data_IF_339926632518
#
_entry.id   IF_339926632518
#
_cell.length_a   1.000
_cell.length_b   1.000
_cell.length_c   1.000
_cell.angle_alpha   90.00
_cell.angle_beta   90.00
_cell.angle_gamma   90.00
#
_symmetry.space_group_name_H-M   'P 1'
#
loop_
_entity.id
_entity.type
_entity.pdbx_description
1 polymer ?
#
# COMPACT_ATOMS: atom_id res chain seq x y z
N UNK A 1 -75.95 -26.30 -8.01
CA UNK A 1 -74.90 -27.41 -8.12
C UNK A 1 -74.15 -27.82 -7.30
N UNK A 2 -74.45 -28.25 -5.83
CA UNK A 2 -74.46 -29.60 -5.35
C UNK A 2 -73.18 -29.64 -5.57
N UNK A 3 -72.38 -30.40 -4.27
CA UNK A 3 -72.92 -30.79 -2.92
C UNK A 3 -71.46 -31.46 -2.50
N UNK A 4 -71.44 -31.22 -0.86
CA UNK A 4 -71.09 -31.83 0.37
C UNK A 4 -70.47 -33.15 0.30
N UNK A 5 -69.34 -33.73 1.04
CA UNK A 5 -69.35 -34.07 2.35
C UNK A 5 -68.20 -34.63 2.37
N UNK A 6 -67.24 -34.29 3.34
CA UNK A 6 -66.84 -34.93 4.81
C UNK A 6 -66.52 -36.16 4.85
N UNK A 7 -65.87 -36.78 5.99
CA UNK A 7 -65.04 -37.57 6.99
C UNK A 7 -64.50 -38.16 7.12
N UNK A 8 -63.13 -38.81 7.93
CA UNK A 8 -62.17 -39.32 8.44
C UNK A 8 -61.91 -40.12 8.89
N UNK A 9 -61.61 -41.63 9.52
CA UNK A 9 -60.62 -41.78 10.30
C UNK A 9 -59.40 -42.32 9.71
N UNK A 10 -58.36 -42.42 10.83
CA UNK A 10 -57.12 -43.27 10.76
C UNK A 10 -57.56 -44.63 11.57
N UNK A 11 -56.28 -45.76 11.29
CA UNK A 11 -55.52 -46.24 12.73
C UNK A 11 -54.40 -46.21 12.31
N UNK A 12 -53.81 -46.45 12.82
CA UNK A 12 -51.86 -46.73 13.79
C UNK A 12 -51.47 -48.26 13.45
N UNK A 13 -50.14 -48.11 13.43
CA UNK A 13 -49.57 -49.35 13.60
C UNK A 13 -47.18 -49.20 14.00
N UNK A 14 -47.23 -49.10 14.88
CA UNK A 14 -46.40 -50.01 15.75
C UNK A 14 -44.80 -50.26 15.24
N UNK A 15 -43.88 -49.39 15.79
CA UNK A 15 -42.51 -49.87 15.95
C UNK A 15 -41.96 -51.08 16.37
N UNK A 16 -41.03 -51.96 15.88
CA UNK A 16 -39.85 -53.06 16.42
C UNK A 16 -38.79 -53.22 15.17
N UNK A 17 -37.34 -53.32 15.67
CA UNK A 17 -36.20 -52.74 14.74
C UNK A 17 -35.51 -53.75 13.82
N UNK A 18 -35.25 -53.19 12.83
CA UNK A 18 -33.74 -54.28 11.83
C UNK A 18 -32.68 -53.70 12.50
N UNK A 19 -31.50 -54.32 13.09
CA UNK A 19 -30.75 -53.81 13.30
C UNK A 19 -29.58 -53.75 11.54
N UNK A 20 -28.69 -53.14 11.11
CA UNK A 20 -27.90 -52.76 10.17
C UNK A 20 -26.77 -52.47 10.46
N UNK A 21 -25.85 -52.90 10.22
CA UNK A 21 -24.15 -53.01 10.81
C UNK A 21 -23.52 -51.41 10.26
N UNK A 22 -22.73 -50.78 11.56
CA UNK A 22 -22.18 -50.09 10.78
C UNK A 22 -21.00 -50.14 10.03
N UNK A 23 -20.68 -49.34 8.59
CA UNK A 23 -19.82 -49.34 8.29
C UNK A 23 -18.90 -47.67 8.98
N UNK A 24 -17.96 -47.87 8.58
CA UNK A 24 -16.79 -46.27 9.07
C UNK A 24 -17.22 -45.28 8.47
N UNK A 25 -17.75 -44.49 9.57
CA UNK A 25 -18.10 -42.94 9.73
C UNK A 25 -16.81 -42.19 9.13
N UNK A 26 -17.16 -41.08 8.85
CA UNK A 26 -16.09 -39.91 8.05
C UNK A 26 -14.88 -39.86 9.49
N UNK A 27 -14.00 -39.95 9.48
CA UNK A 27 -13.00 -39.36 10.13
C UNK A 27 -13.34 -37.82 10.80
N UNK A 28 -13.55 -37.47 12.10
CA UNK A 28 -13.91 -36.36 12.76
C UNK A 28 -12.51 -35.81 12.42
N UNK A 29 -12.41 -34.79 11.64
CA UNK A 29 -11.42 -33.93 11.30
C UNK A 29 -11.47 -32.81 12.69
N UNK A 30 -10.30 -32.70 12.67
CA UNK A 30 -9.64 -32.44 14.39
C UNK A 30 -10.20 -31.20 14.45
N UNK A 31 -10.42 -30.95 15.55
CA UNK A 31 -11.27 -29.28 16.45
C UNK A 31 -9.58 -28.22 15.06
N UNK A 32 -10.92 -26.95 15.20
CA UNK A 32 -10.11 -25.81 14.15
C UNK A 32 -9.01 -25.47 15.39
N UNK A 33 -8.00 -25.35 15.28
CA UNK A 33 -6.84 -24.59 15.89
C UNK A 33 -7.28 -22.76 15.51
N UNK A 34 -8.38 -22.87 16.75
CA UNK A 34 -8.29 -21.32 16.67
C UNK A 34 -6.82 -20.98 16.72
N UNK A 35 -6.53 -20.25 16.06
CA UNK A 35 -5.27 -19.28 15.86
C UNK A 35 -5.82 -18.56 17.40
N UNK A 36 -4.46 -18.27 17.90
CA UNK A 36 -4.47 -17.20 18.72
C UNK A 36 -4.49 -16.06 18.02
N UNK A 37 -5.64 -15.17 18.87
CA UNK A 37 -5.62 -13.49 17.48
C UNK A 37 -4.47 -13.30 18.07
N UNK A 38 -3.96 -12.54 16.63
CA UNK A 38 -2.58 -11.97 16.33
C UNK A 38 -2.29 -10.54 17.55
N UNK A 39 -1.47 -11.18 18.73
CA UNK A 39 -0.56 -9.61 18.69
C UNK A 39 -0.66 -8.68 18.07
N UNK A 40 -1.45 -7.78 17.91
CA UNK A 40 -0.39 -6.40 17.19
C UNK A 40 0.33 -5.31 18.00
N UNK A 41 0.42 -5.87 19.13
CA UNK A 41 1.21 -4.88 19.79
C UNK A 41 2.32 -6.04 19.62
N UNK A 42 2.83 -6.90 20.29
CA UNK A 42 3.78 -7.55 19.89
C UNK A 42 4.98 -7.31 18.56
N UNK A 43 4.00 -7.39 17.42
CA UNK A 43 3.82 -7.25 16.05
C UNK A 43 4.59 -6.06 15.74
N UNK A 44 4.26 -4.28 16.23
CA UNK A 44 4.59 -3.25 16.61
C UNK A 44 6.15 -2.90 17.40
N UNK A 45 6.08 -3.69 18.14
CA UNK A 45 7.20 -3.84 19.08
C UNK A 45 8.62 -4.63 18.49
N UNK A 46 7.64 -5.85 17.32
CA UNK A 46 9.37 -6.18 17.00
C UNK A 46 9.64 -5.66 15.66
N UNK A 47 8.56 -4.54 15.22
CA UNK A 47 9.35 -4.19 13.99
C UNK A 47 9.75 -2.48 14.50
N UNK A 48 9.72 -2.11 15.91
CA UNK A 48 10.29 -0.85 16.65
C UNK A 48 11.57 -1.99 16.92
N UNK A 49 11.99 -2.86 17.05
CA UNK A 49 13.25 -4.08 17.62
C UNK A 49 13.95 -3.60 16.21
N UNK A 50 12.90 -3.79 14.95
CA UNK A 50 13.98 -3.69 13.63
C UNK A 50 14.43 -2.87 13.31
N UNK A 51 13.97 -1.70 13.53
CA UNK A 51 14.44 -0.18 13.25
C UNK A 51 15.63 -0.02 14.08
N UNK A 52 15.73 -0.42 15.32
CA UNK A 52 16.62 -0.29 16.20
C UNK A 52 17.80 -1.12 15.63
N UNK A 53 18.01 -2.22 15.14
CA UNK A 53 18.47 -3.26 14.62
C UNK A 53 19.39 -2.09 13.41
N UNK A 54 18.28 -1.36 12.73
CA UNK A 54 18.36 -1.34 11.06
C UNK A 54 19.34 -0.22 11.65
N UNK A 55 18.81 0.63 12.45
CA UNK A 55 19.85 2.11 13.02
C UNK A 55 21.17 1.65 13.12
N UNK A 56 21.67 0.94 13.77
CA UNK A 56 23.02 -0.10 14.08
C UNK A 56 23.41 -0.68 13.35
N UNK A 57 23.36 -0.90 11.87
CA UNK A 57 23.50 -1.90 11.32
C UNK A 57 23.94 -0.54 9.97
N UNK A 58 23.35 0.29 9.29
CA UNK A 58 23.52 1.40 8.07
C UNK A 58 24.31 2.27 8.98
N UNK A 59 24.12 2.48 9.78
CA UNK A 59 25.19 3.89 10.68
C UNK A 59 24.13 5.05 9.62
N UNK A 60 24.97 6.24 9.21
CA UNK A 60 24.37 7.45 8.27
C UNK A 60 23.97 6.81 6.75
N UNK A 61 23.78 5.91 6.30
CA UNK A 61 23.69 5.43 4.90
C UNK A 61 22.18 5.02 4.97
N UNK A 62 21.06 4.83 4.19
CA UNK A 62 19.88 4.71 4.08
C UNK A 62 19.84 2.90 3.84
N UNK A 63 18.43 2.48 4.59
CA UNK A 63 18.72 0.87 4.37
C UNK A 63 17.37 1.49 3.01
N UNK A 64 17.85 0.24 2.03
CA UNK A 64 17.24 -0.10 0.87
C UNK A 64 16.03 -1.73 0.80
N UNK A 65 17.01 -2.51 0.65
CA UNK A 65 16.71 -3.75 0.90
C UNK A 65 17.42 -4.73 1.38
N UNK A 66 16.91 -5.72 2.18
CA UNK A 66 17.87 -6.34 3.25
C UNK A 66 17.60 -7.87 2.45
N UNK A 67 18.79 -9.14 2.81
CA UNK A 67 18.80 -10.20 2.50
C UNK A 67 17.88 -10.84 3.68
N UNK A 68 16.67 -12.13 3.47
CA UNK A 68 15.73 -12.22 3.83
C UNK A 68 16.38 -13.31 5.26
N UNK A 69 17.66 -13.53 4.77
CA UNK A 69 17.66 -14.73 6.23
C UNK A 69 19.10 -14.35 7.21
N UNK A 70 19.98 -13.38 6.48
CA UNK A 70 20.78 -12.74 7.12
C UNK A 70 20.16 -11.51 7.84
N UNK A 71 19.63 -10.74 7.37
CA UNK A 71 19.04 -9.46 7.71
C UNK A 71 19.53 -7.79 7.19
N UNK A 72 20.61 -8.23 6.80
CA UNK A 72 21.90 -7.57 6.07
C UNK A 72 21.24 -6.41 5.25
N UNK A 73 21.31 -5.47 5.61
CA UNK A 73 20.81 -4.07 4.57
C UNK A 73 22.11 -3.96 3.28
N UNK A 74 21.83 -4.11 2.37
CA UNK A 74 21.78 -3.58 0.85
C UNK A 74 21.33 -1.74 1.08
N UNK A 75 22.17 -0.73 1.26
CA UNK A 75 22.17 0.51 1.47
C UNK A 75 22.49 1.67 0.33
N UNK A 76 21.88 2.49 0.49
CA UNK A 76 22.16 4.05 -0.28
C UNK A 76 22.62 5.13 0.47
N UNK A 77 23.77 5.74 -0.27
CA UNK A 77 24.01 6.98 0.30
C UNK A 77 22.88 8.75 0.98
N UNK A 78 22.44 8.55 -0.23
CA UNK A 78 21.28 9.87 -0.65
C UNK A 78 19.84 9.58 -0.01
N UNK A 79 19.55 8.67 0.20
CA UNK A 79 18.01 7.58 0.30
C UNK A 79 17.41 7.67 -1.01
N UNK A 80 18.10 7.18 -2.21
CA UNK A 80 17.33 7.41 -3.73
C UNK A 80 15.80 7.66 -3.45
N UNK A 81 14.98 7.17 -3.91
CA UNK A 81 13.25 7.41 -4.27
C UNK A 81 12.84 6.94 -3.09
N UNK A 82 13.15 6.24 -2.08
CA UNK A 82 12.55 5.79 -1.02
C UNK A 82 13.16 5.93 0.57
N UNK A 83 14.52 7.06 0.67
CA UNK A 83 14.65 7.76 1.61
C UNK A 83 13.49 8.30 2.67
N UNK A 84 13.00 8.80 2.14
CA UNK A 84 11.20 9.17 3.14
C UNK A 84 10.66 7.78 4.54
N UNK A 85 10.98 6.76 3.50
CA UNK A 85 10.31 5.56 4.08
C UNK A 85 10.95 5.57 5.80
N UNK A 86 12.64 5.29 5.46
CA UNK A 86 13.10 5.43 6.87
C UNK A 86 12.85 6.59 7.52
N UNK A 87 13.20 7.30 6.70
CA UNK A 87 12.92 9.08 8.22
C UNK A 87 11.38 8.84 8.60
N UNK A 88 10.41 8.31 8.00
CA UNK A 88 9.30 7.96 8.87
C UNK A 88 9.55 7.05 10.01
N UNK A 89 9.82 5.69 9.79
CA UNK A 89 10.62 5.35 10.55
C UNK A 89 11.09 5.48 12.03
N UNK A 90 12.15 6.20 11.95
CA UNK A 90 12.33 6.89 13.09
C UNK A 90 11.39 8.15 13.52
N UNK A 91 10.76 8.38 12.61
CA UNK A 91 9.81 9.31 13.27
C UNK A 91 8.67 8.58 14.45
N UNK A 92 8.21 7.53 13.78
CA UNK A 92 6.94 6.29 14.32
C UNK A 92 7.70 5.79 15.90
N UNK A 93 9.50 5.30 15.41
CA UNK A 93 9.93 5.00 16.54
C UNK A 93 10.66 5.92 17.77
N UNK A 94 10.68 7.21 17.52
CA UNK A 94 11.04 8.15 18.16
C UNK A 94 9.84 8.94 19.02
N UNK A 95 8.46 8.89 18.60
CA UNK A 95 7.45 9.26 19.18
C UNK A 95 6.73 8.22 19.86
N UNK A 96 6.50 6.82 19.26
CA UNK A 96 6.32 5.78 20.51
C UNK A 96 6.99 5.20 21.71
N UNK A 97 7.89 5.50 21.30
CA UNK A 97 9.84 4.86 22.77
C UNK A 97 9.56 6.68 23.12
N UNK A 98 9.17 7.54 23.04
CA UNK A 98 9.80 8.84 24.06
C UNK A 98 11.14 9.21 23.62
N UNK A 99 11.72 9.22 22.23
CA UNK A 99 13.32 9.58 22.14
C UNK A 99 13.13 10.63 21.26
N UNK A 100 13.23 12.02 21.51
CA UNK A 100 13.83 12.89 20.85
C UNK A 100 15.12 12.75 19.96
N UNK A 101 16.18 11.76 20.01
CA UNK A 101 16.78 12.03 19.20
C UNK A 101 16.76 11.36 17.95
N UNK A 102 15.86 10.15 17.43
CA UNK A 102 15.39 9.72 16.84
C UNK A 102 14.46 10.56 15.74
N UNK A 103 14.00 11.69 16.47
CA UNK A 103 12.87 12.94 15.87
C UNK A 103 14.05 13.67 15.03
N UNK A 104 15.38 14.27 15.75
CA UNK A 104 16.14 15.22 15.78
C UNK A 104 17.36 14.00 14.27
N UNK A 105 17.38 13.22 14.16
CA UNK A 105 17.82 12.01 13.25
C UNK A 105 17.22 11.54 11.90
N UNK A 106 15.64 11.88 12.31
CA UNK A 106 14.78 11.85 11.33
C UNK A 106 15.13 13.14 10.20
N UNK A 107 15.05 14.52 10.73
CA UNK A 107 15.07 15.94 10.44
C UNK A 107 16.83 15.50 9.59
N UNK A 108 17.33 15.25 10.49
CA UNK A 108 18.72 15.31 9.79
C UNK A 108 18.72 15.15 8.07
N UNK A 109 18.15 13.55 8.41
CA UNK A 109 18.17 12.80 7.16
C UNK A 109 17.34 13.62 6.04
N UNK A 110 15.88 14.13 6.70
CA UNK A 110 15.25 14.80 5.99
C UNK A 110 15.98 16.02 4.91
N UNK A 111 16.89 16.94 6.13
CA UNK A 111 17.67 17.85 5.59
C UNK A 111 18.47 17.54 4.07
N UNK A 112 19.27 16.08 4.43
CA UNK A 112 20.39 15.29 3.21
C UNK A 112 19.07 15.30 1.99
N UNK A 113 17.85 14.89 2.13
CA UNK A 113 17.39 14.60 1.04
C UNK A 113 17.00 16.17 -0.04
N UNK A 114 17.15 17.13 0.85
CA UNK A 114 17.27 18.68 -0.29
C UNK A 114 17.61 18.43 -1.49
N UNK A 115 19.03 17.71 -1.55
CA UNK A 115 18.70 18.13 -3.22
C UNK A 115 18.10 17.27 -4.21
N UNK A 116 17.24 16.15 -3.76
CA UNK A 116 16.43 15.36 -4.52
C UNK A 116 15.34 15.83 -4.94
N UNK A 117 14.61 17.35 -4.33
CA UNK A 117 13.73 18.51 -4.85
C UNK A 117 14.01 18.61 -5.97
N UNK A 118 15.12 19.01 -6.56
CA UNK A 118 15.46 19.62 -7.68
C UNK A 118 15.16 18.67 -9.05
N UNK A 119 15.28 16.97 -8.76
CA UNK A 119 15.50 16.08 -9.70
C UNK A 119 14.34 15.96 -10.34
N UNK A 120 14.20 16.07 -11.94
CA UNK A 120 13.13 15.90 -12.66
C UNK A 120 12.93 14.23 -12.70
N UNK A 121 12.07 14.00 -11.30
CA UNK A 121 11.53 12.59 -11.18
C UNK A 121 10.01 12.82 -10.52
N UNK A 122 9.55 11.78 -10.58
CA UNK A 122 8.04 11.64 -9.74
C UNK A 122 7.98 11.44 -8.08
N UNK A 123 9.86 10.77 -7.72
CA UNK A 123 9.85 10.72 -6.36
C UNK A 123 9.38 11.24 -5.50
N UNK A 124 9.13 12.66 -5.50
CA UNK A 124 9.00 13.69 -4.54
C UNK A 124 8.01 13.38 -3.35
N UNK A 125 7.01 12.64 -3.94
CA UNK A 125 6.14 11.95 -2.56
C UNK A 125 6.68 11.10 -2.03
N UNK A 126 7.32 10.00 -2.12
CA UNK A 126 7.59 9.28 -1.34
C UNK A 126 8.49 10.01 -0.44
N UNK A 127 9.59 10.80 -1.00
CA UNK A 127 10.74 11.98 -0.36
C UNK A 127 10.77 12.17 0.49
N UNK A 128 9.34 13.39 0.48
CA UNK A 128 8.98 14.81 0.89
C UNK A 128 7.62 14.43 2.02
N UNK A 129 6.86 13.73 1.18
CA UNK A 129 5.82 13.36 2.00
C UNK A 129 6.12 12.89 3.29
N UNK A 130 6.34 11.14 3.11
CA UNK A 130 6.98 10.44 4.46
C UNK A 130 8.25 11.15 5.13
N UNK A 131 8.88 12.22 4.81
CA UNK A 131 9.42 12.95 5.33
C UNK A 131 9.31 14.26 6.10
N UNK A 132 9.01 15.10 5.46
CA UNK A 132 9.34 16.86 5.68
C UNK A 132 7.95 17.04 6.04
N UNK A 133 6.64 16.28 5.17
CA UNK A 133 5.52 16.62 5.94
C UNK A 133 4.60 16.17 7.11
N UNK A 134 5.28 14.29 7.28
CA UNK A 134 5.27 13.95 8.35
C UNK A 134 5.66 15.00 9.32
N UNK A 135 7.31 14.94 9.37
CA UNK A 135 7.58 15.49 10.52
C UNK A 135 7.72 16.76 11.14
N UNK A 136 6.60 17.75 9.91
CA UNK A 136 6.31 19.05 10.09
C UNK A 136 5.29 18.79 10.78
N UNK A 137 4.34 18.13 10.95
CA UNK A 137 2.95 17.83 11.86
C UNK A 137 3.60 17.41 12.83
N UNK A 138 4.52 16.61 13.11
CA UNK A 138 4.81 16.36 15.00
C UNK A 138 5.77 17.32 15.35
N UNK A 139 6.40 17.98 14.64
CA UNK A 139 7.30 19.23 15.54
C UNK A 139 6.81 20.26 15.42
N UNK A 140 5.71 21.03 14.34
CA UNK A 140 5.88 22.45 13.86
C UNK A 140 6.52 22.89 13.39
N UNK A 141 8.02 22.82 13.02
CA UNK A 141 8.91 23.17 12.09
C UNK A 141 8.64 23.67 11.21
N UNK A 142 8.45 25.11 10.57
CA UNK A 142 8.35 25.79 9.67
C UNK A 142 8.90 25.96 8.18
N UNK A 143 10.40 24.86 8.55
CA UNK A 143 11.75 24.71 7.36
C UNK A 143 10.56 23.38 6.80
N UNK A 144 10.57 22.46 7.93
CA UNK A 144 10.05 21.45 7.07
C UNK A 144 8.71 21.58 6.22
N UNK A 145 8.06 22.30 7.01
CA UNK A 145 6.92 22.84 6.24
C UNK A 145 7.04 23.17 4.85
N UNK A 146 7.95 24.13 4.36
CA UNK A 146 8.51 24.92 3.54
C UNK A 146 9.24 23.93 2.39
N UNK A 147 9.88 22.98 3.33
CA UNK A 147 10.39 21.90 2.12
C UNK A 147 9.39 21.30 1.37
N UNK A 148 8.83 20.42 2.67
CA UNK A 148 7.16 19.75 1.90
C UNK A 148 6.38 20.50 0.93
N UNK A 149 6.48 22.11 1.24
CA UNK A 149 5.21 22.46 -0.32
C UNK A 149 5.93 22.66 -1.37
N UNK A 150 7.45 22.92 -1.16
CA UNK A 150 8.29 23.11 -2.27
C UNK A 150 8.19 22.06 -3.33
N UNK A 151 7.98 20.53 -2.73
CA UNK A 151 8.06 19.35 -2.72
C UNK A 151 6.89 19.24 -3.42
N UNK A 152 5.86 20.01 -3.50
CA UNK A 152 3.86 19.63 -3.77
C UNK A 152 3.95 20.54 -4.85
N UNK A 153 4.52 21.60 -4.88
CA UNK A 153 4.57 22.63 -6.07
C UNK A 153 5.56 21.74 -7.10
N UNK A 154 6.68 21.34 -6.83
CA UNK A 154 7.35 20.59 -7.92
C UNK A 154 6.60 19.88 -8.57
N UNK A 155 6.12 18.73 -7.85
CA UNK A 155 5.38 17.56 -8.58
C UNK A 155 4.08 18.30 -9.28
N UNK A 156 3.18 19.26 -8.90
CA UNK A 156 1.99 20.23 -9.76
C UNK A 156 3.00 20.71 -10.89
N UNK A 157 3.76 20.99 -10.76
CA UNK A 157 4.61 21.88 -12.27
C UNK A 157 5.18 21.19 -13.13
N UNK A 158 5.21 19.62 -12.94
CA UNK A 158 5.52 18.51 -13.74
C UNK A 158 4.26 18.36 -14.55
N UNK A 159 3.07 18.73 -14.23
CA UNK A 159 1.47 18.14 -14.70
C UNK A 159 2.03 18.18 -16.45
N UNK A 160 1.43 17.34 -16.96
CA UNK A 160 1.01 17.03 -18.23
C UNK A 160 0.39 18.39 -18.92
N UNK A 161 0.61 19.01 -20.34
CA UNK A 161 -0.35 20.31 -20.28
C UNK A 161 -1.59 19.68 -20.85
N UNK A 162 -1.71 18.98 -21.29
CA UNK A 162 -2.71 17.80 -22.09
C UNK A 162 -3.96 17.84 -21.13
N UNK A 163 -3.19 16.73 -20.34
CA UNK A 163 -4.20 15.95 -19.65
C UNK A 163 -4.41 16.01 -17.60
N UNK A 164 -3.03 16.66 -17.51
CA UNK A 164 -2.97 16.74 -16.13
C UNK A 164 -1.97 15.91 -15.37
N UNK A 165 -1.96 14.72 -15.96
CA UNK A 165 -1.04 14.05 -15.13
C UNK A 165 0.25 14.34 -14.54
N UNK A 166 0.57 13.53 -13.84
CA UNK A 166 2.23 13.49 -13.28
C UNK A 166 3.05 12.52 -13.94
N UNK A 167 4.45 13.29 -14.92
CA UNK A 167 5.12 12.05 -15.39
C UNK A 167 6.18 11.50 -14.75
N UNK A 168 6.71 10.66 -15.01
CA UNK A 168 7.75 10.18 -14.45
C UNK A 168 8.64 11.19 -13.85
N UNK A 169 9.50 11.51 -15.61
CA UNK A 169 10.39 13.16 -15.21
C UNK A 169 11.76 12.42 -15.89
N UNK A 170 12.98 13.33 -16.52
CA UNK A 170 13.99 12.82 -17.42
C UNK A 170 14.97 12.31 -16.41
N UNK A 171 14.84 12.36 -15.10
CA UNK A 171 16.01 12.20 -14.33
C UNK A 171 15.36 10.45 -13.58
N UNK A 172 14.44 10.07 -13.92
CA UNK A 172 14.39 8.35 -13.11
C UNK A 172 14.87 7.73 -12.90
N UNK A 173 15.94 7.56 -12.31
CA UNK A 173 16.79 6.40 -11.68
C UNK A 173 16.98 5.95 -10.76
N UNK A 174 16.49 4.24 -10.68
CA UNK A 174 16.00 3.27 -9.41
C UNK A 174 17.88 2.09 -9.61
N UNK A 175 17.65 1.66 -8.64
CA UNK A 175 18.85 0.38 -8.58
C UNK A 175 18.01 -0.52 -9.94
N UNK A 176 18.51 -1.25 -10.74
CA UNK A 176 17.92 -1.91 -11.57
C UNK A 176 16.85 -1.79 -12.89
N UNK A 177 16.90 -0.54 -12.95
CA UNK A 177 16.11 0.64 -14.19
C UNK A 177 15.88 1.69 -14.24
N UNK A 178 15.90 2.15 -15.47
CA UNK A 178 16.32 3.60 -15.53
C UNK A 178 15.33 3.55 -17.11
N UNK A 179 14.61 4.91 -16.30
CA UNK A 179 13.25 5.40 -17.49
C UNK A 179 13.71 6.60 -17.89
N UNK A 180 13.03 7.55 -19.12
CA UNK A 180 13.48 8.98 -18.79
C UNK A 180 12.23 9.67 -20.17
N UNK A 181 11.40 10.42 -19.48
CA UNK A 181 10.62 10.98 -20.32
C UNK A 181 9.52 11.59 -19.51
N UNK A 182 9.32 13.18 -19.53
CA UNK A 182 7.97 13.63 -19.48
C UNK A 182 6.68 13.16 -19.77
N UNK A 183 6.67 12.08 -20.81
CA UNK A 183 5.20 11.59 -21.75
C UNK A 183 5.05 10.41 -21.04
N UNK A 184 5.77 9.59 -20.33
CA UNK A 184 5.64 8.40 -19.58
C UNK A 184 4.63 8.85 -17.87
N UNK A 185 4.08 8.25 -17.83
CA UNK A 185 3.31 7.85 -16.30
C UNK A 185 3.51 6.55 -15.86
N UNK A 186 3.42 6.89 -15.05
CA UNK A 186 3.70 5.10 -14.31
C UNK A 186 2.04 5.03 -12.61
N UNK A 187 1.47 4.57 -12.47
CA UNK A 187 0.40 3.98 -11.19
C UNK A 187 0.83 4.52 -10.52
N UNK A 188 1.91 4.02 -10.15
CA UNK A 188 2.83 4.95 -8.48
C UNK A 188 2.16 6.27 -8.26
N UNK A 189 2.17 7.02 -8.92
CA UNK A 189 1.46 8.52 -9.02
C UNK A 189 0.51 8.49 -9.00
N UNK A 190 -0.94 7.62 -8.93
CA UNK A 190 -1.76 8.01 -7.45
C UNK A 190 -1.59 7.64 -6.34
N UNK A 191 -0.60 7.55 -5.87
CA UNK A 191 -0.45 7.21 -4.19
C UNK A 191 0.52 8.07 -3.70
N UNK A 192 1.46 7.75 -3.55
CA UNK A 192 2.86 8.61 -2.30
C UNK A 192 3.18 10.22 -3.23
N UNK A 193 2.66 10.51 -4.84
CA UNK A 193 2.24 12.18 -5.08
C UNK A 193 1.04 12.40 -4.60
N UNK A 194 -0.11 11.76 -4.58
CA UNK A 194 -1.13 12.68 -4.11
C UNK A 194 -1.33 12.83 -2.54
N UNK A 195 -0.56 11.85 -1.70
CA UNK A 195 -0.35 12.14 -0.33
C UNK A 195 0.31 13.32 0.05
N UNK A 196 0.62 14.13 -1.05
CA UNK A 196 1.29 15.27 -1.09
C UNK A 196 0.59 16.26 -1.39
N UNK A 197 -0.64 16.16 -2.55
CA UNK A 197 -1.50 16.98 -2.77
C UNK A 197 -2.54 17.40 -1.50
N UNK A 198 -2.63 15.75 -1.00
CA UNK A 198 -4.31 15.95 0.47
C UNK A 198 -3.84 16.80 1.16
N UNK A 199 -1.85 16.80 1.83
CA UNK A 199 -1.37 17.28 2.81
C UNK A 199 -1.52 18.53 2.38
N UNK A 200 -1.20 19.27 1.26
CA UNK A 200 -0.56 20.36 0.75
C UNK A 200 -1.95 21.55 0.97
N UNK A 201 -3.53 20.47 0.30
CA UNK A 201 -4.41 21.28 -0.38
C UNK A 201 -5.10 21.92 1.08
N UNK A 202 -5.07 21.24 2.34
CA UNK A 202 -5.87 22.16 3.53
C UNK A 202 -4.80 22.83 4.06
N UNK A 203 -3.54 22.90 4.19
CA UNK A 203 -1.86 23.76 4.62
C UNK A 203 -1.98 24.81 3.98
N UNK A 204 -2.71 24.69 2.78
CA UNK A 204 -1.86 26.39 2.06
C UNK A 204 -3.40 26.61 1.40
N UNK A 205 -4.80 26.31 1.21
CA UNK A 205 -5.89 26.79 0.59
C UNK A 205 -5.90 26.69 -0.83
N UNK A 206 -4.91 26.39 -1.15
CA UNK A 206 -4.71 26.89 -2.68
C UNK A 206 -5.47 25.38 -3.81
N UNK A 207 -6.05 26.04 -4.40
CA UNK A 207 -6.87 24.74 -4.70
C UNK A 207 -6.10 23.95 -6.15
N UNK A 208 -5.20 24.49 -6.32
CA UNK A 208 -4.35 23.34 -7.20
C UNK A 208 -4.32 21.76 -6.80
N UNK A 209 -3.94 21.94 -5.81
CA UNK A 209 -3.63 20.52 -5.08
C UNK A 209 -4.84 19.69 -4.91
N UNK A 210 -5.97 20.18 -4.88
CA UNK A 210 -7.18 19.27 -4.87
C UNK A 210 -7.75 19.06 -6.58
N UNK A 211 -7.51 19.86 -7.05
CA UNK A 211 -7.76 20.05 -8.56
C UNK A 211 -6.49 18.99 -9.50
N UNK A 212 -5.14 19.01 -9.15
CA UNK A 212 -4.19 18.43 -9.40
C UNK A 212 -4.63 16.95 -9.00
N UNK A 213 -5.03 16.38 -7.93
CA UNK A 213 -5.23 15.42 -7.48
C UNK A 213 -6.38 14.60 -8.17
N UNK A 214 -7.44 15.91 -8.09
CA UNK A 214 -8.63 14.88 -9.20
C UNK A 214 -8.31 14.22 -10.58
N UNK A 215 -7.58 15.29 -11.44
CA UNK A 215 -7.25 14.94 -12.55
C UNK A 215 -5.92 13.82 -12.08
N UNK A 216 -5.37 13.83 -11.71
CA UNK A 216 -4.70 12.35 -11.95
C UNK A 216 -5.30 11.03 -11.82
N UNK A 217 -6.43 11.31 -10.29
CA UNK A 217 -7.35 10.44 -10.28
C UNK A 217 -8.58 9.65 -11.09
N UNK A 218 -8.78 10.79 -11.84
CA UNK A 218 -9.57 10.81 -12.86
C UNK A 218 -9.43 9.85 -14.45
N UNK A 219 -7.83 10.38 -14.66
CA UNK A 219 -6.62 10.39 -15.33
C UNK A 219 -6.34 8.78 -15.50
N UNK A 220 -6.49 8.12 -14.01
CA UNK A 220 -6.10 6.60 -13.27
C UNK A 220 -7.56 6.23 -13.82
N UNK A 221 -8.65 6.32 -13.43
CA UNK A 221 -10.03 5.90 -13.68
C UNK A 221 -9.63 5.25 -15.45
N UNK A 222 -9.46 6.63 -16.05
CA UNK A 222 -9.46 6.46 -17.76
C UNK A 222 -8.59 5.58 -18.25
N UNK A 223 -7.68 5.59 -17.84
CA UNK A 223 -6.24 5.07 -18.51
C UNK A 223 -5.49 4.02 -17.79
N UNK A 224 -5.62 4.05 -16.46
CA UNK A 224 -4.89 2.86 -16.32
C UNK A 224 -6.05 1.46 -15.73
N UNK A 225 -7.19 2.18 -15.04
CA UNK A 225 -7.58 0.73 -14.81
C UNK A 225 -8.78 -0.31 -15.89
N UNK A 226 -8.45 -1.28 -15.56
CA UNK A 226 -8.67 -2.29 -16.83
C UNK A 226 -10.44 -2.43 -16.65
N UNK A 227 -11.02 -3.20 -17.62
CA UNK A 227 -12.57 -3.28 -16.63
C UNK A 227 -12.84 -4.12 -16.16
N UNK A 228 -11.72 -5.52 -15.70
CA UNK A 228 -12.00 -6.30 -14.91
C UNK A 228 -11.10 -6.05 -13.60
N UNK A 229 -10.81 -4.51 -13.01
CA UNK A 229 -10.01 -4.08 -12.50
C UNK A 229 -8.89 -4.05 -11.67
N UNK A 230 -7.80 -4.39 -12.78
CA UNK A 230 -6.73 -4.87 -13.05
C UNK A 230 -6.00 -3.26 -13.08
N UNK A 231 -4.81 -3.23 -13.16
CA UNK A 231 -3.69 -2.21 -13.28
C UNK A 231 -2.57 -2.31 -14.24
N UNK A 232 -2.63 -1.54 -15.50
CA UNK A 232 -1.64 -0.42 -16.23
C UNK A 232 -0.14 -0.27 -15.25
N UNK A 233 1.02 -0.71 -15.80
CA UNK A 233 1.52 -0.13 -15.05
C UNK A 233 2.18 1.45 -15.88
N UNK A 234 2.71 1.38 -17.02
CA UNK A 234 3.17 2.73 -17.26
C UNK A 234 2.35 3.03 -18.21
N UNK A 235 2.06 4.12 -18.78
CA UNK A 235 1.58 4.36 -19.97
C UNK A 235 2.49 5.57 -20.68
N UNK A 236 2.19 5.42 -21.54
CA UNK A 236 3.11 6.76 -22.62
C UNK A 236 2.00 7.19 -23.45
N UNK A 237 2.17 8.70 -23.44
CA UNK A 237 1.06 9.67 -24.18
C UNK A 237 2.33 10.17 -25.43
N UNK A 238 1.16 10.94 -26.01
CA UNK A 238 1.82 11.50 -27.76
C UNK A 238 2.29 12.80 -26.96
N UNK A 239 3.37 13.46 -27.71
CA UNK A 239 3.81 14.53 -27.37
C UNK A 239 3.09 15.73 -27.26
N UNK A 240 2.04 15.99 -28.23
CA UNK A 240 0.75 17.14 -28.22
C UNK A 240 -0.36 16.68 -28.18
N UNK A 241 -0.66 15.76 -28.08
CA UNK A 241 -2.50 15.37 -28.04
C UNK A 241 -2.37 14.71 -26.81
N UNK A 242 -3.79 14.28 -25.86
CA UNK A 242 -3.93 13.55 -25.14
C UNK A 242 -4.65 12.43 -26.05
N UNK A 243 -3.33 11.44 -25.97
CA UNK A 243 -3.44 10.11 -27.02
C UNK A 243 -2.68 9.21 -26.29
N UNK A 244 -2.67 7.96 -25.90
CA UNK A 244 -1.73 7.16 -25.55
C UNK A 244 -1.11 6.55 -26.89
N UNK A 245 0.45 6.30 -26.61
CA UNK A 245 0.74 5.67 -27.40
C UNK A 245 1.13 3.96 -27.71
N UNK A 246 0.91 3.93 -26.14
CA UNK A 246 1.08 2.14 -25.51
C UNK A 246 1.16 2.31 -24.15
N UNK A 247 0.46 1.00 -23.53
CA UNK A 247 0.50 0.74 -22.87
C UNK A 247 1.91 -0.47 -22.81
N UNK A 248 3.04 -0.66 -21.16
CA UNK A 248 4.02 -1.26 -20.98
C UNK A 248 4.52 -1.01 -19.50
N UNK A 249 5.05 -2.50 -19.00
CA UNK A 249 5.82 -2.58 -18.15
C UNK A 249 7.41 -2.73 -18.14
N UNK A 250 7.70 -2.18 -17.19
CA UNK A 250 9.40 -2.80 -16.38
C UNK A 250 9.19 -3.50 -15.64
N UNK A 251 8.07 -3.79 -14.38
CA UNK A 251 8.29 -4.23 -12.93
C UNK A 251 7.36 -5.15 -13.03
N UNK A 252 6.31 -5.73 -14.29
CA UNK A 252 5.51 -6.93 -14.42
C UNK A 252 5.83 -8.01 -15.12
N UNK A 253 5.45 -9.21 -15.61
CA UNK A 253 5.67 -9.83 -16.55
C UNK A 253 5.72 -10.36 -17.81
N UNK A 254 4.64 -9.21 -18.48
CA UNK A 254 4.27 -8.45 -19.54
C UNK A 254 3.30 -7.08 -19.73
N UNK A 255 3.18 -7.04 -21.28
CA UNK A 255 2.60 -5.44 -20.64
C UNK A 255 1.07 -5.25 -20.79
N UNK A 256 -0.11 -6.49 -20.42
CA UNK A 256 -0.78 -7.30 -20.35
C UNK A 256 -1.27 -7.53 -18.91
N UNK A 257 -0.08 -7.68 -17.97
CA UNK A 257 -0.39 -8.34 -16.70
C UNK A 257 -0.78 -7.39 -15.68
N UNK A 258 -0.49 -7.74 -14.28
CA UNK A 258 -0.93 -6.68 -13.52
C UNK A 258 -0.27 -7.02 -12.31
N UNK A 259 1.16 -5.92 -12.16
CA UNK A 259 2.24 -5.80 -11.14
C UNK A 259 1.43 -5.59 -9.58
N UNK A 260 1.62 -6.48 -8.91
CA UNK A 260 0.55 -6.11 -7.24
C UNK A 260 0.89 -5.45 -6.79
N UNK A 261 2.58 -4.45 -6.71
CA UNK A 261 2.43 -3.37 -6.18
C UNK A 261 2.02 -2.06 -6.84
N UNK A 262 1.50 -2.29 -8.21
CA UNK A 262 1.05 -1.31 -9.18
C UNK A 262 -0.66 -1.36 -8.35
N UNK A 263 -0.86 -2.33 -8.67
CA UNK A 263 -2.44 -2.36 -8.14
C UNK A 263 -2.95 -1.70 -6.87
N UNK A 264 -1.83 -2.15 -5.53
CA UNK A 264 -1.74 -1.71 -4.32
C UNK A 264 -1.59 -0.21 -3.87
N UNK A 265 -0.87 0.28 -5.31
CA UNK A 265 -0.72 1.96 -5.13
C UNK A 265 -2.42 2.62 -5.58
N UNK A 266 -2.79 2.11 -6.62
CA UNK A 266 -4.21 1.99 -7.15
C UNK A 266 -5.39 2.01 -6.13
N UNK A 267 -5.39 1.31 -5.42
CA UNK A 267 -6.14 0.87 -4.29
C UNK A 267 -6.04 1.60 -3.12
N UNK A 268 -4.72 1.95 -2.76
CA UNK A 268 -4.50 3.39 -1.42
C UNK A 268 -4.70 4.18 -1.65
N UNK A 269 -4.30 4.46 -3.34
CA UNK A 269 -4.78 6.04 -3.56
C UNK A 269 -6.29 6.51 -4.11
N UNK A 270 -6.91 5.41 -4.22
CA UNK A 270 -8.16 5.68 -4.69
C UNK A 270 -9.23 5.41 -2.85
N UNK A 271 -8.72 5.09 -2.61
CA UNK A 271 -9.33 4.65 -1.34
C UNK A 271 -9.06 6.25 -0.42
N UNK A 272 -7.47 6.69 -0.52
CA UNK A 272 -7.61 7.75 -0.07
C UNK A 272 -8.17 8.65 -0.54
N UNK A 273 -8.09 9.35 -2.08
CA UNK A 273 -9.42 9.75 -2.63
C UNK A 273 -10.70 9.87 -2.65
N UNK A 274 -11.07 9.15 -2.17
CA UNK A 274 -12.75 8.66 -1.82
C UNK A 274 -12.94 9.23 -0.60
N UNK A 275 -11.83 8.95 0.56
CA UNK A 275 -11.83 9.89 1.49
C UNK A 275 -11.90 11.39 1.75
N UNK A 276 -11.01 11.95 0.88
CA UNK A 276 -10.50 13.74 1.15
C UNK A 276 -10.97 13.56 -0.05
N UNK A 277 -12.54 13.20 -0.70
CA UNK A 277 -13.21 14.18 -1.88
C UNK A 277 -14.67 13.73 -1.49
N UNK A 278 -14.76 12.53 -0.79
CA UNK A 278 -16.44 11.79 -1.18
C UNK A 278 -17.31 11.51 -2.34
N UNK A 279 -16.64 11.50 -3.24
CA UNK A 279 -17.00 11.48 -4.76
C UNK A 279 -17.05 9.94 -5.28
N UNK A 280 -18.17 9.57 -5.81
CA UNK A 280 -18.70 8.39 -5.97
C UNK A 280 -18.10 7.64 -6.62
N UNK A 281 -17.14 8.11 -7.32
CA UNK A 281 -16.45 7.51 -8.56
C UNK A 281 -15.38 7.09 -8.53
N UNK A 282 -14.56 8.02 -7.31
CA UNK A 282 -13.24 7.31 -6.67
C UNK A 282 -13.68 6.01 -5.66
N UNK A 283 -14.42 5.75 -4.70
CA UNK A 283 -15.33 4.94 -4.15
C UNK A 283 -15.03 3.50 -5.07
N UNK A 284 -16.05 3.78 -6.55
CA UNK A 284 -16.43 2.94 -7.54
C UNK A 284 -15.34 2.04 -8.15
N UNK A 285 -14.05 3.00 -8.42
CA UNK A 285 -12.81 2.68 -8.39
C UNK A 285 -11.93 2.02 -7.42
N UNK A 286 -12.10 2.46 -5.97
CA UNK A 286 -11.74 1.15 -5.45
C UNK A 286 -12.33 0.12 -5.27
N UNK A 287 -13.92 -0.04 -5.43
CA UNK A 287 -14.40 -1.40 -5.31
C UNK A 287 -14.01 -2.13 -6.23
N UNK A 288 -13.57 -1.91 -7.74
CA UNK A 288 -13.34 -2.27 -8.69
C UNK A 288 -11.41 -2.79 -8.31
N UNK A 289 -10.90 -2.18 -8.18
CA UNK A 289 -9.52 -2.39 -7.82
C UNK A 289 -9.28 -3.55 -6.75
N UNK A 290 -10.10 -3.50 -5.52
CA UNK A 290 -10.47 -4.44 -4.28
C UNK A 290 -10.79 -5.28 -4.71
N UNK A 291 -12.11 -5.46 -5.69
CA UNK A 291 -12.30 -6.61 -6.19
C UNK A 291 -11.83 -7.90 -7.18
N UNK A 292 -11.14 -6.81 -8.01
CA UNK A 292 -9.64 -7.74 -8.44
C UNK A 292 -8.86 -8.63 -7.52
N UNK A 293 -8.15 -7.30 -6.20
CA UNK A 293 -7.00 -8.15 -5.59
C UNK A 293 -7.77 -9.37 -4.78
N UNK A 294 -9.00 -9.17 -4.16
CA UNK A 294 -9.81 -10.27 -3.45
C UNK A 294 -9.72 -11.10 -4.17
N UNK A 295 -10.62 -11.09 -5.53
CA UNK A 295 -10.65 -11.95 -6.15
C UNK A 295 -9.71 -12.97 -6.66
N UNK A 296 -8.02 -12.70 -6.64
CA UNK A 296 -6.79 -13.26 -6.89
C UNK A 296 -6.41 -13.70 -5.55
N UNK A 297 -6.16 -13.51 -4.37
CA UNK A 297 -5.77 -13.83 -3.09
C UNK A 297 -6.07 -13.27 -2.67
N UNK A 298 -7.47 -13.15 -2.15
CA UNK A 298 -8.26 -12.68 -0.62
C UNK A 298 -7.48 -11.93 0.42
N UNK A 299 -7.45 -12.49 1.44
CA UNK A 299 -6.31 -11.61 2.68
C UNK A 299 -4.76 -11.91 2.44
N UNK A 300 -4.20 -12.72 1.47
CA UNK A 300 -2.60 -13.64 1.61
C UNK A 300 -1.87 -12.36 0.86
N UNK A 301 -0.34 -12.06 1.07
CA UNK A 301 0.38 -11.44 0.53
C UNK A 301 0.46 -11.91 -1.42
N UNK A 302 0.04 -11.13 -2.13
CA UNK A 302 -0.61 -11.14 -3.61
C UNK A 302 1.18 -11.77 -3.76
N UNK A 303 1.34 -12.54 -4.84
CA UNK A 303 2.47 -12.55 -6.44
C UNK A 303 3.41 -11.18 -6.47
N UNK A 304 4.12 -11.45 -6.85
CA UNK A 304 4.83 -10.06 -7.79
C UNK A 304 3.90 -9.65 -8.73
N UNK A 305 3.42 -10.11 -9.60
CA UNK A 305 2.59 -9.89 -10.35
C UNK A 305 1.47 -11.46 -10.68
N UNK A 306 0.29 -10.66 -10.68
CA UNK A 306 -1.16 -11.30 -10.69
C UNK A 306 -0.97 -12.36 -11.99
N UNK A 307 -0.63 -12.30 -12.84
CA UNK A 307 -0.52 -13.36 -14.11
C UNK A 307 0.59 -14.63 -14.02
N UNK A 308 1.85 -14.29 -12.71
CA UNK A 308 2.45 -15.04 -12.39
C UNK A 308 2.43 -15.60 -10.95
N UNK A 309 1.24 -16.44 -10.49
CA UNK A 309 0.98 -16.79 -9.21
C UNK A 309 1.79 -17.96 -8.07
N UNK A 310 2.47 -18.35 -9.22
CA UNK A 310 3.53 -19.02 -8.24
C UNK A 310 4.80 -18.35 -8.36
N UNK A 311 4.91 -17.19 -8.51
CA UNK A 311 6.24 -16.53 -8.73
C UNK A 311 6.29 -16.10 -7.03
N UNK A 312 7.49 -15.19 -6.67
CA UNK A 312 8.02 -14.53 -5.46
C UNK A 312 6.45 -13.80 -4.89
N UNK A 313 6.13 -14.09 -3.46
CA UNK A 313 5.39 -12.80 -3.05
C UNK A 313 6.24 -11.38 -2.96
N UNK A 314 4.74 -10.56 -3.00
CA UNK A 314 5.41 -9.47 -3.15
C UNK A 314 4.88 -8.83 -1.36
N UNK A 315 5.27 -8.64 -0.28
CA UNK A 315 4.99 -8.44 1.08
C UNK A 315 4.57 -7.04 0.98
N UNK A 316 5.61 -6.33 0.16
CA UNK A 316 5.40 -4.48 0.69
C UNK A 316 3.70 -4.15 -0.43
N UNK A 317 3.05 -4.79 -1.14
CA UNK A 317 2.27 -4.84 -1.96
C UNK A 317 0.65 -4.60 -0.55
N UNK A 318 1.17 -6.07 -0.44
CA UNK A 318 -0.05 -6.06 0.99
C UNK A 318 0.27 -4.87 2.24
N UNK A 319 1.34 -4.66 2.34
CA UNK A 319 1.62 -3.63 3.72
C UNK A 319 0.88 -2.30 3.32
N UNK A 320 1.08 -1.89 2.03
CA UNK A 320 0.73 -0.71 1.05
C UNK A 320 -0.78 -0.34 1.46
N UNK A 321 -1.33 -1.88 1.59
CA UNK A 321 -2.75 -1.38 1.11
C UNK A 321 -3.47 -1.72 2.79
N UNK A 322 -2.45 -2.49 3.73
CA UNK A 322 -2.84 -2.64 5.03
C UNK A 322 -2.74 -1.16 5.55
N UNK A 323 -1.75 0.05 5.72
CA UNK A 323 -1.85 1.35 5.91
C UNK A 323 -2.73 2.21 5.24
N UNK A 324 -3.63 2.22 4.13
CA UNK A 324 -4.63 2.30 4.33
C UNK A 324 -5.52 2.16 4.71
N UNK A 325 -6.04 0.71 4.61
CA UNK A 325 -7.52 0.14 5.79
C UNK A 325 -7.02 0.58 7.09
N UNK A 326 -5.42 0.66 7.85
CA UNK A 326 -5.72 0.99 9.12
C UNK A 326 -6.22 2.56 9.41
N UNK A 327 -5.48 3.72 8.27
CA UNK A 327 -5.93 4.60 8.55
C UNK A 327 -7.35 4.93 8.18
N UNK A 328 -8.13 4.06 7.28
CA UNK A 328 -9.48 4.38 7.23
C UNK A 328 -10.35 3.66 9.02
N UNK A 329 -9.60 2.79 8.98
CA UNK A 329 -10.58 1.81 10.26
C UNK A 329 -10.41 2.63 11.61
N UNK A 330 -9.27 3.76 11.71
CA UNK A 330 -9.06 5.11 13.00
C UNK A 330 -9.74 6.01 12.60
N UNK A 331 -10.13 6.42 11.49
CA UNK A 331 -10.78 8.02 10.97
C UNK A 331 -12.50 7.85 10.83
N UNK A 332 -12.89 6.38 10.42
CA UNK A 332 -14.08 6.59 9.65
C UNK A 332 -15.12 4.99 10.00
N UNK A 333 -15.55 4.78 10.48
CA UNK A 333 -16.18 3.22 11.04
C UNK A 333 -17.62 3.07 10.10
N UNK A 334 -17.64 3.86 9.40
CA UNK A 334 -18.92 3.97 8.24
C UNK A 334 -19.42 2.38 7.48
N UNK A 335 -20.58 1.88 7.22
CA UNK A 335 -20.65 0.67 6.62
C UNK A 335 -19.86 0.54 5.20
N UNK A 336 -20.03 1.87 4.69
CA UNK A 336 -19.21 1.70 3.23
C UNK A 336 -17.63 1.26 3.27
N UNK A 337 -16.82 2.37 4.73
CA UNK A 337 -15.40 2.11 4.72
C UNK A 337 -15.63 0.58 5.36
N UNK A 338 -16.27 -0.40 6.33
CA UNK A 338 -16.69 -1.61 6.94
C UNK A 338 -16.15 -2.70 5.89
N UNK A 339 -16.75 -2.79 3.91
CA UNK A 339 -16.21 -3.51 3.09
C UNK A 339 -14.49 -3.53 2.95
N UNK A 340 -13.99 -2.32 3.06
CA UNK A 340 -12.38 -2.95 2.95
C UNK A 340 -11.59 -3.11 4.23
N UNK A 341 -12.44 -2.26 5.62
CA UNK A 341 -11.70 -2.74 6.61
C UNK A 341 -11.98 -3.91 7.36
N UNK A 342 -13.07 -4.69 7.36
CA UNK A 342 -13.28 -6.00 7.97
C UNK A 342 -11.81 -6.62 7.26
N UNK A 343 -11.37 -6.55 6.40
CA UNK A 343 -9.95 -7.70 5.64
C UNK A 343 -8.61 -7.10 6.44
N UNK A 344 -8.81 -5.83 7.41
CA UNK A 344 -7.33 -5.72 7.81
C UNK A 344 -6.91 -6.28 8.94
N UNK A 345 -7.18 -7.20 9.65
CA UNK A 345 -7.19 -7.87 10.50
C UNK A 345 -6.35 -8.81 9.85
N UNK A 346 -7.38 -9.90 9.00
CA UNK A 346 -6.79 -10.79 8.09
C UNK A 346 -5.62 -10.69 7.57
N UNK A 347 -5.57 -9.36 6.83
CA UNK A 347 -4.54 -9.62 5.86
C UNK A 347 -3.07 -9.10 6.77
N UNK A 348 -3.46 -7.95 8.14
CA UNK A 348 -2.63 -7.99 8.85
C UNK A 348 -1.74 -9.43 9.63
N UNK A 349 -2.67 -10.80 9.64
CA UNK A 349 -1.89 -12.14 10.03
C UNK A 349 -1.57 -12.74 8.88
N UNK A 350 -1.98 -12.32 7.17
CA UNK A 350 -1.42 -13.07 6.29
C UNK A 350 -0.06 -12.34 6.25
N UNK A 351 0.49 -11.33 6.69
CA UNK A 351 1.68 -10.72 6.57
C UNK A 351 2.28 -11.41 7.22
N UNK A 352 1.87 -11.52 8.79
CA UNK A 352 2.55 -11.89 10.19
C UNK A 352 3.13 -13.42 9.31
N UNK A 353 2.78 -14.00 9.08
CA UNK A 353 3.29 -15.45 8.40
C UNK A 353 4.81 -15.14 7.91
N UNK A 354 4.89 -13.87 7.07
CA UNK A 354 6.04 -13.40 6.16
C UNK A 354 6.93 -12.33 7.33
N UNK A 355 6.85 -12.38 8.35
CA UNK A 355 7.67 -11.95 9.40
C UNK A 355 8.87 -12.67 10.01
N UNK A 356 9.95 -12.97 10.00
CA UNK A 356 11.26 -13.69 10.70
C UNK A 356 11.35 -12.90 11.83
N UNK A 357 11.97 -13.86 13.04
CA UNK A 357 12.56 -13.13 14.25
C UNK A 357 12.96 -12.17 14.25
N UNK A 358 13.19 -10.91 15.25
CA UNK A 358 13.40 -9.79 15.32
C UNK A 358 12.64 -8.71 14.45
N UNK A 359 11.33 -9.10 13.89
CA UNK A 359 10.77 -8.14 13.05
C UNK A 359 10.82 -7.64 11.34
N UNK A 360 11.73 -8.45 10.63
CA UNK A 360 12.11 -8.57 9.35
C UNK A 360 11.07 -9.04 8.51
N UNK A 361 10.22 -8.39 8.45
CA UNK A 361 9.25 -8.15 6.82
C UNK A 361 9.69 -9.26 5.57
N UNK A 362 10.10 -10.28 5.84
CA UNK A 362 10.45 -10.85 4.33
C UNK A 362 9.34 -10.92 3.00
N UNK A 363 10.04 -11.77 2.18
CA UNK A 363 9.71 -11.72 0.83
C UNK A 363 8.68 -10.78 0.14
N UNK A 364 9.17 -9.50 0.26
CA UNK A 364 9.04 -8.24 -0.95
C UNK A 364 9.49 -8.72 -2.28
N UNK A 365 9.07 -8.05 -2.93
CA UNK A 365 9.53 -8.54 -4.67
C UNK A 365 10.27 -6.91 -4.66
N UNK A 366 11.02 -6.27 -4.67
CA UNK A 366 11.65 -4.99 -5.93
C UNK A 366 11.35 -5.08 -7.20
N UNK A 367 11.59 -6.11 -8.42
CA UNK A 367 12.39 -6.31 -9.40
C UNK A 367 12.48 -7.55 -9.97
N UNK A 368 11.60 -8.24 -10.12
CA UNK A 368 11.63 -9.84 -10.34
C UNK A 368 11.87 -9.88 -12.11
N UNK A 369 11.59 -9.10 -12.83
CA UNK A 369 12.08 -9.22 -14.29
C UNK A 369 14.13 -9.34 -14.42
N UNK A 370 14.21 -8.33 -13.47
CA UNK A 370 16.14 -8.54 -13.79
C UNK A 370 16.74 -9.10 -12.20
N UNK A 371 15.43 -9.62 -11.53
CA UNK A 371 16.15 -10.53 -10.26
C UNK A 371 16.81 -9.98 -9.13
N UNK A 372 16.34 -9.07 -9.14
CA UNK A 372 17.28 -7.73 -8.05
C UNK A 372 16.41 -7.34 -6.77
N UNK A 373 16.52 -8.23 -5.83
CA UNK A 373 16.26 -7.81 -4.68
C UNK A 373 14.73 -8.63 -4.43
N UNK A 374 14.24 -9.69 -5.30
CA UNK A 374 12.72 -10.09 -5.63
C UNK A 374 12.59 -11.09 -4.52
N UNK A 375 13.21 -11.61 -3.07
CA UNK A 375 12.64 -12.07 -2.32
C UNK A 375 13.70 -11.40 -1.43
N UNK A 376 13.13 -10.60 -0.88
CA UNK A 376 13.91 -9.60 0.22
C UNK A 376 13.37 -8.83 1.18
N UNK A 377 13.83 -8.42 2.25
CA UNK A 377 13.42 -7.79 3.34
C UNK A 377 13.14 -6.17 2.39
N UNK A 378 12.30 -5.37 2.82
CA UNK A 378 12.18 -3.58 1.55
C UNK A 378 11.84 -2.58 2.22
N UNK A 379 12.57 -1.55 2.73
CA UNK A 379 12.20 -0.37 3.54
C UNK A 379 10.72 0.51 3.77
N UNK A 380 10.34 0.44 2.29
CA UNK A 380 9.26 0.67 2.35
C UNK A 380 8.09 -0.18 2.78
N UNK A 381 8.05 -1.66 2.14
CA UNK A 381 7.16 -2.03 2.92
C UNK A 381 7.16 -2.10 4.60
N UNK A 382 8.67 -2.40 5.47
CA UNK A 382 8.32 -2.55 6.79
C UNK A 382 7.79 -1.01 7.15
N UNK A 383 8.02 0.46 6.24
CA UNK A 383 7.84 1.53 6.65
C UNK A 383 5.77 1.42 6.45
N UNK A 384 5.49 1.28 5.40
CA UNK A 384 4.06 0.56 5.53
C UNK A 384 3.36 -0.18 6.72
N UNK A 385 3.83 -1.18 6.95
CA UNK A 385 3.67 -2.10 8.21
C UNK A 385 3.58 -1.57 8.86
N UNK A 386 4.52 -0.66 9.65
CA UNK A 386 4.93 0.07 10.93
C UNK A 386 3.76 1.26 11.06
N UNK A 387 3.90 1.92 9.88
CA UNK A 387 2.61 3.29 9.61
C UNK A 387 1.13 2.47 10.31
N UNK A 388 0.83 1.34 9.40
CA UNK A 388 -0.59 0.67 10.02
C UNK A 388 -0.28 0.61 11.66
N UNK A 389 0.33 -0.12 11.97
CA UNK A 389 0.52 -0.66 13.11
C UNK A 389 0.39 0.38 14.02
N UNK A 390 1.31 1.56 14.48
CA UNK A 390 1.13 2.54 14.75
C UNK A 390 -0.10 3.51 14.66
N UNK A 391 -1.10 3.48 13.65
CA UNK A 391 -2.71 4.08 13.86
C UNK A 391 -3.32 3.21 14.54
N UNK A 392 -2.63 1.78 14.53
CA UNK A 392 -4.22 0.89 15.49
C UNK A 392 -3.63 0.99 16.38
N UNK A 393 -1.96 1.24 16.88
CA UNK A 393 -2.15 1.34 18.61
C UNK A 393 -2.64 2.81 19.19
N UNK A 394 -2.26 3.90 18.42
CA UNK A 394 -2.83 5.21 19.18
C UNK A 394 -4.19 5.37 18.72
N UNK A 395 -5.01 4.78 17.99
CA UNK A 395 -6.42 4.65 17.34
C UNK A 395 -6.74 5.67 17.00
N UNK A 396 -5.78 6.67 16.08
CA UNK A 396 -5.88 7.90 15.43
C UNK A 396 -4.44 7.73 14.25
N UNK A 397 -4.64 8.60 13.01
CA UNK A 397 -3.24 8.89 12.02
C UNK A 397 -2.82 9.89 13.31
N UNK A 398 -1.43 9.79 13.84
CA UNK A 398 -0.92 10.28 14.45
C UNK A 398 -0.46 11.83 13.30
N UNK A 399 -0.58 12.48 13.13
CA UNK A 399 -0.03 14.11 12.63
C UNK A 399 -0.42 14.36 11.22
#
# INVERSE_FOLDING_TARGET
MGSSSSMTPAPSWRNTPTTERAGPGPQRVGASHAVSPLDRHALLSSLLARVEETRGQIGHAWPYHADPETGVWETVEDGDWCGGHWVECLRIAGRLEGRPALIEEARERTERLRPKLEKDDQFRGHRFYYSAARLHAETGDPRLRTLALAAAYAVRSMAIPQNGAMPIGHEVQVKSTTLASRRIVAVDNVHPNLRLDFWAGPETGDPVFAEGAKRMLDLTIRDFIRADGSTVEFLEYHETEDRILRHFTLLGVHDDSCWSRGQAWAIAGFLRGWQEYGETRYRDAAQRLWGYWLGRVGNAAPPWDFDDPEGPRDTSASAIVIEQLARMAVQSPNSEVRLFTEHLAPMIEGLAQHMRPTGRLVDGCFNRPKRFADRSELVWGTAYLLMALCYLEEGEVPC
#
